data_IF_186613598044
#
_entry.id   IF_186613598044
#
_cell.length_a   1.000
_cell.length_b   1.000
_cell.length_c   1.000
_cell.angle_alpha   90.00
_cell.angle_beta   90.00
_cell.angle_gamma   90.00
#
_symmetry.space_group_name_H-M   'P 1'
#
loop_
_entity.id
_entity.type
_entity.pdbx_description
1 polymer ?
#
# COMPACT_ATOMS: atom_id res chain seq x y z
N UNK A 1 -0.64 12.96 25.38
CA UNK A 1 -1.97 12.38 23.97
C UNK A 1 -1.23 13.00 23.22
N UNK A 2 -0.51 12.29 22.20
CA UNK A 2 -0.06 12.22 21.21
C UNK A 2 -1.81 12.53 20.38
N UNK A 3 -1.92 14.17 19.80
CA UNK A 3 -3.21 13.90 18.75
C UNK A 3 -2.15 13.48 17.42
N UNK A 4 -2.98 12.31 17.25
CA UNK A 4 -2.88 11.40 15.83
C UNK A 4 -3.00 12.92 14.81
N UNK A 5 -1.90 13.40 14.46
CA UNK A 5 -2.26 14.29 13.39
C UNK A 5 -2.51 13.62 12.21
N UNK A 6 -3.60 13.14 11.87
CA UNK A 6 -4.19 13.13 10.27
C UNK A 6 -3.42 13.66 9.41
N UNK A 7 -2.45 12.75 8.16
CA UNK A 7 -1.67 13.47 7.71
C UNK A 7 -2.63 13.67 6.46
N UNK A 8 -2.76 14.84 6.09
CA UNK A 8 -3.85 15.38 4.99
C UNK A 8 -4.00 14.37 3.89
N UNK A 9 -4.77 13.80 3.49
CA UNK A 9 -5.21 12.56 2.38
C UNK A 9 -4.61 13.11 1.49
N UNK A 10 -3.19 12.49 1.87
CA UNK A 10 -2.81 12.38 0.27
C UNK A 10 -2.45 11.30 -0.61
N UNK A 11 -3.60 10.86 -1.34
CA UNK A 11 -3.62 9.46 -2.23
C UNK A 11 -2.15 9.30 -3.15
N UNK A 12 -1.58 8.57 -2.57
CA UNK A 12 0.32 8.30 -2.96
C UNK A 12 -0.34 7.27 -4.36
N UNK A 13 -0.24 7.58 -5.47
CA UNK A 13 -0.49 6.80 -6.19
C UNK A 13 0.80 5.02 -6.63
N UNK A 14 0.10 4.23 -6.14
CA UNK A 14 0.85 2.93 -6.56
C UNK A 14 1.94 2.90 -7.83
N UNK A 15 3.32 3.87 -8.22
CA UNK A 15 3.72 4.06 -9.50
C UNK A 15 5.30 4.45 -9.19
N UNK A 16 5.91 3.64 -9.51
CA UNK A 16 7.65 3.65 -9.75
C UNK A 16 7.97 4.00 -11.05
N UNK A 17 8.40 5.21 -11.29
CA UNK A 17 9.47 5.50 -12.52
C UNK A 17 10.86 5.77 -12.61
N UNK A 18 11.74 5.20 -13.91
CA UNK A 18 13.01 5.86 -13.76
C UNK A 18 12.93 6.61 -15.11
N UNK A 19 13.42 7.90 -14.52
CA UNK A 19 13.57 8.69 -15.84
C UNK A 19 14.99 8.87 -16.54
N UNK A 20 15.18 9.09 -17.82
CA UNK A 20 15.90 9.47 -18.99
C UNK A 20 17.41 10.07 -18.21
N UNK A 21 17.42 11.11 -16.90
CA UNK A 21 18.52 11.06 -16.52
C UNK A 21 18.77 9.74 -15.28
N UNK A 22 18.03 9.04 -15.69
CA UNK A 22 18.85 7.44 -14.15
C UNK A 22 17.93 7.98 -12.73
N UNK A 23 16.97 8.70 -12.74
CA UNK A 23 16.51 8.85 -11.45
C UNK A 23 16.00 7.95 -11.32
N UNK A 24 14.69 7.59 -9.73
CA UNK A 24 13.75 6.66 -9.49
C UNK A 24 13.10 7.91 -8.91
N UNK A 25 11.62 7.73 -9.82
CA UNK A 25 10.69 8.87 -8.99
C UNK A 25 9.61 7.84 -8.64
N UNK A 26 8.37 8.84 -7.84
CA UNK A 26 7.13 7.58 -7.22
C UNK A 26 6.44 8.37 -7.48
N UNK A 27 4.77 7.81 -6.70
CA UNK A 27 3.78 8.27 -6.55
C UNK A 27 2.94 9.18 -7.59
N UNK A 28 2.82 10.34 -7.46
CA UNK A 28 2.12 11.40 -8.19
C UNK A 28 3.07 11.50 -9.47
N UNK A 29 4.47 11.95 -9.09
CA UNK A 29 5.18 12.22 -10.42
C UNK A 29 5.57 11.26 -11.56
N UNK A 30 5.65 9.99 -10.90
CA UNK A 30 5.91 8.84 -11.62
C UNK A 30 4.16 8.29 -12.78
N UNK A 31 3.51 8.93 -11.58
CA UNK A 31 1.88 8.70 -12.63
C UNK A 31 1.96 9.44 -13.71
N UNK A 32 2.50 10.84 -13.96
CA UNK A 32 2.55 11.57 -15.19
C UNK A 32 3.26 11.16 -16.34
N UNK A 33 4.51 10.07 -16.10
CA UNK A 33 5.35 9.28 -16.84
C UNK A 33 4.82 8.51 -17.52
N UNK A 34 3.57 7.80 -17.08
CA UNK A 34 2.93 6.82 -17.70
C UNK A 34 2.66 7.22 -18.82
N UNK A 35 2.05 8.30 -19.19
CA UNK A 35 1.62 8.20 -21.06
C UNK A 35 2.98 7.48 -21.69
N UNK A 36 3.98 8.35 -21.14
CA UNK A 36 5.98 8.62 -21.92
C UNK A 36 6.26 7.33 -22.01
N UNK A 37 5.86 6.23 -20.90
CA UNK A 37 6.77 5.12 -20.76
C UNK A 37 7.09 4.45 -22.07
N UNK A 38 6.35 4.54 -23.33
CA UNK A 38 6.44 3.86 -24.72
C UNK A 38 7.04 4.75 -25.72
N UNK A 39 7.10 5.92 -25.15
CA UNK A 39 7.21 6.96 -26.31
C UNK A 39 8.83 7.44 -25.98
N UNK A 40 9.25 7.78 -24.78
CA UNK A 40 10.52 8.12 -24.42
C UNK A 40 11.70 7.48 -24.43
N UNK A 41 12.81 7.37 -24.76
CA UNK A 41 13.99 6.16 -25.01
C UNK A 41 14.76 6.51 -23.11
N UNK A 42 14.81 5.65 -22.48
CA UNK A 42 15.17 5.87 -20.97
C UNK A 42 14.34 5.83 -20.36
N UNK A 43 12.85 5.88 -20.15
CA UNK A 43 11.62 6.40 -19.32
C UNK A 43 11.37 4.73 -19.14
N UNK A 44 10.93 4.34 -17.72
CA UNK A 44 10.25 3.12 -17.60
C UNK A 44 9.50 3.50 -16.38
N UNK A 45 8.26 2.87 -16.50
CA UNK A 45 7.18 2.91 -15.60
C UNK A 45 6.62 1.63 -15.12
N UNK A 46 6.74 1.13 -13.96
CA UNK A 46 6.42 0.25 -12.88
C UNK A 46 4.98 0.48 -12.30
N UNK A 47 4.06 -0.22 -12.93
CA UNK A 47 2.42 -0.14 -12.58
C UNK A 47 1.78 -1.19 -12.03
N UNK A 48 0.86 -1.13 -11.24
CA UNK A 48 -0.17 -2.49 -11.22
C UNK A 48 0.48 -3.41 -10.57
N UNK A 49 1.81 -3.19 -9.63
CA UNK A 49 2.58 -4.45 -9.01
C UNK A 49 1.96 -5.25 -7.99
N UNK A 50 1.17 -3.92 -7.18
CA UNK A 50 0.05 -4.75 -6.52
C UNK A 50 -0.75 -5.68 -6.87
N UNK A 51 -1.58 -5.96 -7.69
CA UNK A 51 -2.15 -6.58 -8.32
C UNK A 51 -1.35 -8.09 -9.14
N UNK A 52 0.30 -8.06 -9.23
CA UNK A 52 1.34 -9.07 -9.78
C UNK A 52 2.00 -9.50 -8.71
N UNK A 53 1.72 -8.62 -7.21
CA UNK A 53 2.60 -9.35 -6.22
C UNK A 53 2.12 -10.61 -6.21
N UNK A 54 3.14 -11.94 -6.22
CA UNK A 54 3.01 -13.43 -5.89
C UNK A 54 2.25 -14.06 -6.89
N UNK A 55 2.13 -13.45 -7.65
CA UNK A 55 1.42 -14.38 -9.01
C UNK A 55 2.14 -15.02 -10.01
N UNK A 56 3.27 -14.01 -10.18
CA UNK A 56 4.12 -14.23 -11.48
C UNK A 56 5.26 -15.10 -10.83
N UNK A 57 5.54 -16.16 -11.71
CA UNK A 57 6.60 -16.86 -11.69
C UNK A 57 7.81 -16.28 -12.63
N UNK A 58 9.01 -15.35 -12.60
CA UNK A 58 9.59 -14.94 -13.45
C UNK A 58 9.77 -13.04 -13.81
N UNK A 59 10.13 -13.01 -14.35
CA UNK A 59 9.97 -11.71 -14.28
C UNK A 59 9.13 -10.83 -15.07
N UNK A 60 8.30 -9.98 -14.15
CA UNK A 60 6.59 -9.02 -14.34
C UNK A 60 7.27 -8.17 -15.46
N UNK A 61 9.10 -7.40 -15.28
CA UNK A 61 9.09 -6.12 -16.20
C UNK A 61 10.04 -6.48 -17.18
N UNK A 62 10.50 -5.57 -17.83
CA UNK A 62 11.89 -5.56 -18.60
C UNK A 62 12.71 -5.24 -17.28
N UNK A 63 13.93 -6.07 -16.73
CA UNK A 63 15.03 -5.79 -16.23
C UNK A 63 15.89 -4.56 -16.26
N UNK A 64 15.43 -3.74 -15.48
CA UNK A 64 15.77 -2.13 -15.41
C UNK A 64 16.72 -2.05 -14.26
N UNK A 65 17.98 -1.32 -14.41
CA UNK A 65 18.97 -1.72 -13.20
C UNK A 65 19.20 0.08 -12.79
N UNK A 66 19.34 0.56 -12.06
CA UNK A 66 19.68 2.08 -11.86
C UNK A 66 21.08 1.98 -10.94
N UNK A 67 21.92 2.76 -11.05
CA UNK A 67 22.53 2.62 -10.23
C UNK A 67 22.90 4.18 -9.17
N UNK A 68 22.43 4.52 -8.18
CA UNK A 68 22.95 5.50 -7.95
C UNK A 68 24.52 5.77 -6.87
N UNK A 69 25.18 6.68 -7.65
CA UNK A 69 26.96 6.85 -6.86
C UNK A 69 27.24 5.47 -6.78
N UNK A 70 28.34 5.46 -6.53
CA UNK A 70 29.40 4.28 -6.54
C UNK A 70 28.35 3.13 -5.62
N UNK A 71 27.79 3.09 -5.23
CA UNK A 71 27.66 1.54 -4.03
C UNK A 71 26.13 1.55 -4.21
N UNK A 72 24.94 1.95 -4.28
CA UNK A 72 23.97 1.36 -4.39
C UNK A 72 22.93 1.29 -6.16
N UNK A 73 22.30 0.00 -5.99
CA UNK A 73 22.23 -0.40 -7.32
C UNK A 73 21.08 -0.80 -6.87
N UNK A 74 19.68 0.16 -7.58
CA UNK A 74 18.53 -0.30 -7.82
C UNK A 74 17.93 -1.77 -9.06
N UNK A 75 17.34 -2.25 -8.87
CA UNK A 75 17.02 -3.18 -9.78
C UNK A 75 15.46 -3.35 -9.74
N UNK A 76 14.61 -3.26 -10.69
CA UNK A 76 13.40 -3.44 -10.53
C UNK A 76 12.85 -4.57 -11.74
N UNK A 77 12.99 -6.17 -11.91
CA UNK A 77 12.38 -6.85 -12.48
C UNK A 77 10.90 -7.50 -12.20
N UNK A 78 10.99 -7.35 -10.79
CA UNK A 78 9.37 -8.26 -9.99
C UNK A 78 8.65 -7.25 -9.58
N UNK A 79 7.34 -7.76 -9.46
CA UNK A 79 6.13 -7.33 -9.07
C UNK A 79 6.95 -6.93 -7.34
N UNK A 80 7.44 -7.77 -6.87
CA UNK A 80 8.45 -7.62 -5.59
C UNK A 80 9.25 -6.20 -5.23
N UNK A 81 10.39 -6.39 -5.84
CA UNK A 81 10.96 -5.24 -6.54
C UNK A 81 10.63 -4.08 -6.24
N UNK A 82 9.47 -3.89 -7.50
CA UNK A 82 8.51 -2.56 -7.57
C UNK A 82 8.09 -2.12 -6.17
N UNK A 83 7.17 -3.14 -5.56
CA UNK A 83 6.55 -3.05 -4.27
C UNK A 83 7.87 -2.50 -3.28
N UNK A 84 8.90 -3.24 -2.98
CA UNK A 84 9.87 -2.75 -2.23
C UNK A 84 10.28 -1.49 -2.08
N UNK A 85 10.68 -1.17 -3.45
CA UNK A 85 11.50 0.56 -3.73
C UNK A 85 10.41 1.14 -3.36
N UNK A 86 9.00 1.17 -3.91
CA UNK A 86 7.49 1.59 -3.89
C UNK A 86 7.76 2.45 -2.01
N UNK A 87 7.67 1.09 -1.33
CA UNK A 87 7.59 1.17 -0.03
C UNK A 87 8.67 2.01 0.73
N UNK A 88 9.74 2.03 0.39
CA UNK A 88 10.83 2.23 0.94
C UNK A 88 10.78 3.76 0.59
N UNK A 89 10.67 4.46 -0.27
CA UNK A 89 10.61 5.96 -0.48
C UNK A 89 9.66 6.03 0.17
N UNK A 90 7.91 6.01 0.74
CA UNK A 90 6.63 5.68 1.12
C UNK A 90 6.99 5.78 3.01
N UNK A 91 8.03 5.05 3.07
CA UNK A 91 8.12 4.92 5.03
C UNK A 91 9.25 5.78 5.06
N UNK A 92 10.29 6.03 4.09
CA UNK A 92 10.92 7.41 4.24
C UNK A 92 10.22 9.15 4.20
N UNK A 93 9.13 9.32 3.46
CA UNK A 93 8.82 10.18 3.65
C UNK A 93 7.26 10.09 4.88
N UNK A 94 6.88 9.35 5.15
CA UNK A 94 6.69 8.99 6.48
C UNK A 94 7.23 9.33 7.57
N UNK A 95 8.65 9.11 7.76
CA UNK A 95 9.33 9.17 9.01
C UNK A 95 9.84 10.68 9.05
N UNK A 96 10.13 11.73 7.86
CA UNK A 96 10.30 12.28 8.00
C UNK A 96 9.40 13.04 8.63
N UNK A 97 7.80 12.97 7.54
CA UNK A 97 6.79 14.14 8.53
C UNK A 97 6.43 13.65 9.74
N UNK A 98 6.80 12.85 9.88
CA UNK A 98 6.37 12.04 11.46
C UNK A 98 7.13 12.14 12.36
N UNK A 99 8.19 12.94 11.77
CA UNK A 99 10.24 12.58 12.60
C UNK A 99 10.30 11.57 13.56
N UNK A 100 9.65 10.51 12.46
CA UNK A 100 10.43 9.74 13.58
C UNK A 100 11.86 9.31 14.36
N UNK A 101 12.03 9.55 15.63
CA UNK A 101 13.15 9.10 16.52
C UNK A 101 13.98 7.77 15.87
N UNK A 102 12.71 6.54 16.61
CA UNK A 102 12.84 5.76 16.81
C UNK A 102 11.89 4.36 16.13
N UNK A 103 12.30 4.06 14.99
CA UNK A 103 11.29 3.16 13.85
C UNK A 103 11.25 1.99 14.77
N UNK A 104 11.78 1.47 15.62
CA UNK A 104 11.15 0.10 16.11
C UNK A 104 10.12 0.09 17.67
N UNK A 105 9.51 1.77 17.64
CA UNK A 105 8.54 1.81 18.33
C UNK A 105 6.92 2.07 17.72
N UNK A 106 7.43 1.53 16.16
CA UNK A 106 6.02 1.90 15.64
C UNK A 106 5.58 0.35 15.50
N UNK A 107 4.36 0.10 14.81
CA UNK A 107 4.12 -0.38 14.31
C UNK A 107 3.42 -0.10 13.03
N UNK A 108 3.15 -0.96 11.91
CA UNK A 108 2.91 -0.87 10.46
C UNK A 108 1.75 -1.98 10.50
N UNK A 109 0.49 -1.05 10.16
CA UNK A 109 -0.68 -2.01 9.77
C UNK A 109 -1.11 -1.58 7.87
N UNK A 110 -0.63 -2.78 7.57
CA UNK A 110 -1.17 -2.79 6.13
C UNK A 110 -2.44 -3.57 5.41
N UNK A 111 -3.27 -2.59 4.47
CA UNK A 111 -4.78 -3.08 4.32
C UNK A 111 -3.93 -3.96 2.87
N UNK A 112 -4.73 -5.35 2.71
CA UNK A 112 -4.45 -6.24 1.35
C UNK A 112 -6.05 -6.68 1.16
N UNK A 113 -6.68 -6.64 -0.45
CA UNK A 113 -7.60 -7.24 -0.64
C UNK A 113 -8.01 -8.43 0.09
N UNK A 114 -9.30 -8.62 0.08
CA UNK A 114 -9.58 -9.51 0.76
C UNK A 114 -9.43 -11.28 -0.08
N UNK A 115 -9.29 -10.86 -1.48
CA UNK A 115 -9.18 -12.14 -2.60
C UNK A 115 -7.22 -12.27 -2.37
N UNK A 116 -6.37 -11.62 -1.55
CA UNK A 116 -5.36 -11.96 -1.87
C UNK A 116 -5.15 -13.54 -0.89
N UNK A 117 -4.23 -13.99 -2.42
CA UNK A 117 -3.73 -15.55 -1.82
C UNK A 117 -2.44 -15.53 -0.47
N UNK A 118 -2.03 -16.75 0.08
CA UNK A 118 -1.37 -16.75 0.90
C UNK A 118 0.21 -16.79 0.34
N UNK A 119 0.32 -16.59 -0.65
CA UNK A 119 1.56 -16.75 -1.81
C UNK A 119 1.74 -15.08 -1.83
N UNK A 120 0.46 -13.77 -2.21
CA UNK A 120 0.29 -12.49 -2.11
C UNK A 120 0.65 -11.75 -0.87
N UNK A 121 0.11 -12.21 -0.04
CA UNK A 121 0.41 -11.88 1.43
C UNK A 121 1.59 -12.06 2.07
N UNK A 122 2.35 -13.13 1.51
CA UNK A 122 3.88 -13.41 2.25
C UNK A 122 4.82 -12.60 1.04
N UNK A 123 4.62 -12.52 -0.19
CA UNK A 123 5.51 -11.64 -1.27
C UNK A 123 5.47 -10.18 -0.39
N UNK A 124 4.08 -9.42 -0.32
CA UNK A 124 4.19 -8.29 0.74
C UNK A 124 5.11 -8.19 1.69
N UNK A 125 4.78 -9.22 2.95
CA UNK A 125 5.56 -9.36 3.80
C UNK A 125 6.96 -9.06 3.67
N UNK A 126 7.55 -9.77 2.58
CA UNK A 126 9.08 -9.88 1.76
C UNK A 126 9.62 -8.77 1.56
N UNK A 127 8.67 -8.22 0.67
CA UNK A 127 8.80 -6.55 0.48
C UNK A 127 8.99 -5.54 1.69
N UNK A 128 8.29 -5.56 2.67
CA UNK A 128 8.53 -4.71 3.35
C UNK A 128 9.05 -5.55 4.72
N UNK A 129 9.33 -6.42 5.04
CA UNK A 129 10.91 -6.74 5.75
C UNK A 129 12.37 -6.47 4.97
N UNK A 130 11.96 -6.26 3.51
CA UNK A 130 13.44 -5.72 2.84
C UNK A 130 13.85 -4.19 3.34
N UNK A 131 12.31 -3.60 3.82
CA UNK A 131 12.28 -1.90 4.29
C UNK A 131 13.06 -2.07 5.83
N UNK A 132 13.84 -3.00 6.66
CA UNK A 132 14.23 -2.97 7.79
C UNK A 132 12.57 -2.89 8.82
N UNK A 133 11.56 -3.36 8.19
CA UNK A 133 10.53 -3.51 9.49
C UNK A 133 10.56 -4.98 10.00
N UNK A 134 10.54 -4.85 10.89
CA UNK A 134 10.47 -6.58 11.77
C UNK A 134 9.09 -7.09 11.59
N UNK A 135 8.94 -8.24 11.56
CA UNK A 135 7.60 -8.85 11.59
C UNK A 135 7.19 -8.75 12.42
N UNK A 136 7.23 -8.41 14.17
CA UNK A 136 6.56 -8.37 14.70
C UNK A 136 5.92 -6.90 14.82
N UNK A 137 6.52 -5.88 13.77
CA UNK A 137 6.01 -4.94 13.87
C UNK A 137 5.17 -4.71 13.01
N UNK A 138 4.77 -5.82 11.97
CA UNK A 138 3.74 -5.56 10.78
C UNK A 138 2.69 -6.10 11.21
N UNK A 139 1.28 -5.68 10.59
CA UNK A 139 0.11 -6.76 10.46
C UNK A 139 -0.68 -6.62 9.13
N UNK A 140 -1.49 -7.28 8.51
CA UNK A 140 -2.16 -7.23 7.22
C UNK A 140 -3.51 -7.35 8.09
N UNK A 141 -4.32 -6.77 7.41
CA UNK A 141 -5.89 -6.35 7.63
C UNK A 141 -6.02 -6.07 6.51
N UNK A 142 -7.82 -6.89 5.81
CA UNK A 142 -8.29 -7.27 4.88
C UNK A 142 -9.08 -5.38 4.53
N UNK A 143 -8.73 -5.20 3.44
CA UNK A 143 -9.38 -4.32 2.97
C UNK A 143 -10.63 -3.92 3.38
N UNK A 144 -12.05 -4.63 3.45
CA UNK A 144 -13.20 -4.61 3.83
C UNK A 144 -13.24 -4.62 5.00
N UNK A 145 -12.06 -5.63 6.02
CA UNK A 145 -12.36 -4.74 7.51
C UNK A 145 -11.95 -3.80 7.73
N UNK A 146 -10.91 -3.27 7.35
CA UNK A 146 -10.47 -1.95 7.51
C UNK A 146 -11.53 -0.84 7.00
N UNK A 147 -12.17 -0.81 6.08
CA UNK A 147 -13.46 -0.23 5.62
C UNK A 147 -14.27 -0.12 6.82
N UNK A 148 -15.04 -1.24 7.06
CA UNK A 148 -15.96 -1.08 8.46
C UNK A 148 -15.30 -0.58 9.32
N UNK A 149 -14.12 -1.10 9.76
CA UNK A 149 -13.70 -0.42 11.14
C UNK A 149 -13.36 1.17 11.14
N UNK A 150 -13.57 1.64 10.14
CA UNK A 150 -13.32 2.73 9.64
C UNK A 150 -14.97 3.90 9.79
N UNK A 151 -15.92 2.72 9.72
CA UNK A 151 -16.99 3.41 9.54
C UNK A 151 -17.28 3.33 11.05
N UNK A 152 -17.25 2.28 11.52
CA UNK A 152 -17.44 1.55 13.04
C UNK A 152 -17.11 3.21 14.01
N UNK A 153 -15.97 3.70 13.67
CA UNK A 153 -15.12 4.43 14.14
C UNK A 153 -16.28 6.10 14.23
N UNK A 154 -16.04 6.41 12.73
CA UNK A 154 -17.05 7.38 12.35
C UNK A 154 -18.34 7.54 13.19
N UNK A 155 -19.12 6.44 13.58
CA UNK A 155 -20.04 5.84 14.19
C UNK A 155 -20.28 6.22 15.69
N UNK A 156 -19.22 6.11 16.38
CA UNK A 156 -18.38 6.55 17.87
C UNK A 156 -18.42 8.00 17.69
N UNK A 157 -18.13 8.62 16.60
CA UNK A 157 -17.61 10.05 16.71
C UNK A 157 -19.20 11.03 16.66
N UNK A 158 -19.82 10.33 15.94
CA UNK A 158 -21.16 10.89 15.28
C UNK A 158 -22.34 10.24 15.93
N UNK A 159 -22.55 11.29 17.06
CA UNK A 159 -24.55 10.83 17.67
C UNK A 159 -25.19 10.38 16.98
N UNK A 160 -25.56 11.01 15.51
CA UNK A 160 -26.72 10.50 14.40
C UNK A 160 -26.06 9.13 13.83
N UNK A 161 -25.56 8.45 14.28
CA UNK A 161 -24.88 7.11 13.86
C UNK A 161 -24.94 6.45 14.89
N UNK A 162 -25.52 6.62 15.97
CA UNK A 162 -25.41 5.31 17.40
C UNK A 162 -26.54 4.45 17.32
N UNK A 163 -27.43 5.03 16.18
CA UNK A 163 -28.68 3.97 16.01
C UNK A 163 -28.06 2.57 15.67
N UNK A 164 -27.16 2.64 14.72
CA UNK A 164 -26.52 1.58 13.47
C UNK A 164 -26.10 0.85 14.47
N UNK A 165 -24.67 1.22 15.39
CA UNK A 165 -23.82 0.50 16.28
C UNK A 165 -25.02 0.03 17.05
N UNK A 166 -26.39 0.19 17.80
CA UNK A 166 -26.93 -0.30 18.86
C UNK A 166 -27.46 -1.90 17.98
N UNK A 167 -27.80 -1.50 16.45
CA UNK A 167 -28.70 -2.38 15.57
C UNK A 167 -27.43 -3.78 15.85
N UNK A 168 -26.14 -3.32 15.01
CA UNK A 168 -25.28 -4.27 14.11
C UNK A 168 -25.05 -5.24 15.96
N UNK A 169 -24.87 -4.78 17.34
CA UNK A 169 -24.60 -5.44 18.95
C UNK A 169 -25.94 -6.11 18.64
N UNK A 170 -26.48 -6.10 18.62
CA UNK A 170 -27.50 -6.55 19.07
C UNK A 170 -27.96 -7.84 18.27
N UNK A 171 -27.96 -7.96 17.28
CA UNK A 171 -28.37 -9.15 16.35
C UNK A 171 -27.01 -9.23 15.45
N UNK A 172 -27.00 -11.05 15.28
CA UNK A 172 -26.04 -11.18 14.53
C UNK A 172 -26.11 -10.41 13.09
N UNK A 173 -25.43 -9.25 12.79
CA UNK A 173 -25.45 -8.51 11.27
C UNK A 173 -24.49 -9.00 10.20
N UNK A 174 -24.72 -9.06 9.16
CA UNK A 174 -24.15 -9.22 7.71
C UNK A 174 -24.09 -8.00 7.24
N UNK A 175 -22.69 -7.47 6.91
CA UNK A 175 -22.75 -6.39 6.07
C UNK A 175 -21.84 -6.40 5.09
N UNK A 176 -22.47 -6.06 4.12
CA UNK A 176 -21.87 -5.64 2.70
C UNK A 176 -20.97 -4.52 2.64
N UNK A 177 -19.80 -5.19 2.63
CA UNK A 177 -18.43 -3.97 1.68
C UNK A 177 -18.52 -3.93 0.79
N UNK A 178 -18.91 -2.78 -0.18
CA UNK A 178 -18.52 -3.06 -1.96
C UNK A 178 -17.35 -1.77 -1.88
N UNK A 179 -16.24 -2.12 -2.25
CA UNK A 179 -14.94 -1.68 -2.37
C UNK A 179 -15.16 -1.71 -4.31
N UNK A 180 -15.32 0.14 -4.22
CA UNK A 180 -14.94 0.33 -5.73
C UNK A 180 -13.96 1.36 -6.03
N UNK A 181 -12.83 0.99 -6.29
CA UNK A 181 -11.75 1.22 -6.81
C UNK A 181 -11.57 1.79 -8.11
N UNK A 182 -10.18 2.62 -8.55
CA UNK A 182 -9.46 2.81 -9.82
C UNK A 182 -9.37 1.51 -10.40
N UNK A 183 -8.89 0.35 -10.14
CA UNK A 183 -9.02 -0.90 -10.65
C UNK A 183 -9.35 -2.20 -10.59
N UNK A 184 -9.86 -2.14 -9.63
CA UNK A 184 -10.97 -3.36 -8.93
C UNK A 184 -12.25 -2.82 -8.37
N UNK A 185 -13.06 -3.89 -8.59
CA UNK A 185 -14.25 -4.32 -7.78
C UNK A 185 -14.36 -5.11 -6.72
N UNK A 186 -14.49 -4.96 -5.07
CA UNK A 186 -14.50 -5.92 -4.37
C UNK A 186 -15.52 -6.02 -3.59
N UNK A 187 -16.26 -6.78 -3.56
CA UNK A 187 -17.40 -6.99 -2.75
C UNK A 187 -17.07 -8.20 -1.62
N UNK A 188 -17.22 -7.77 -0.29
CA UNK A 188 -17.13 -8.59 0.91
C UNK A 188 -18.49 -8.56 1.99
N UNK A 189 -18.65 -9.87 2.32
CA UNK A 189 -20.07 -10.11 3.41
C UNK A 189 -19.04 -10.36 4.82
N UNK A 190 -19.21 -9.44 5.80
CA UNK A 190 -18.61 -9.70 6.88
C UNK A 190 -19.50 -9.89 8.07
N UNK A 191 -19.61 -11.14 8.92
CA UNK A 191 -20.75 -11.13 9.68
C UNK A 191 -20.55 -10.90 11.01
N UNK A 192 -20.84 -10.01 11.68
CA UNK A 192 -20.70 -9.75 13.13
C UNK A 192 -21.37 -10.52 14.27
N UNK A 193 -20.72 -10.81 14.88
CA UNK A 193 -21.37 -11.72 16.30
C UNK A 193 -20.94 -11.15 17.32
#
# INVERSE_FOLDING_TARGET
KAEAGFIKHHLINSVLAFTPERKLIWGQDAYRLKSFDKMEEGVRVFSSFKMRLGLAIGPTYPKTVLTEGRKSTITVETAEDATREFFKNVLQEVANELKVEDPDRYKFTFTVPASFEANQRRALIRSLESNNIKQQQLSLIDEPNAAFLSFLYECTQNNRKHSFLSKITQENANILVYDFGAGTCDISILEVS
#
